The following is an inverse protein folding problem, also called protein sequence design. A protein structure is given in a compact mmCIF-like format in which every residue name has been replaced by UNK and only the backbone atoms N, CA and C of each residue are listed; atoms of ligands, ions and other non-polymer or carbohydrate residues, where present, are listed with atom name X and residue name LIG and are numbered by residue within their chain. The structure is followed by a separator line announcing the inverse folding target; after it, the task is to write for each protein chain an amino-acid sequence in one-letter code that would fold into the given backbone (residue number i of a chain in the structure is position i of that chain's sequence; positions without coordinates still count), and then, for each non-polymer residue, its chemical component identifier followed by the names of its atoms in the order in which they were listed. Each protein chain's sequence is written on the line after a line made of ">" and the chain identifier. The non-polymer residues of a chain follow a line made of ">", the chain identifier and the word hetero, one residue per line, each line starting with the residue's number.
data_IF_618748600484
#
_entry.id   IF_618748600484
#
_cell.length_a   1.000
_cell.length_b   1.000
_cell.length_c   1.000
_cell.angle_alpha   90.00
_cell.angle_beta   90.00
_cell.angle_gamma   90.00
#
_symmetry.space_group_name_H-M   'P 1'
#
loop_
_entity.id
_entity.type
_entity.pdbx_description
1 polymer ?
#
# COMPACT_ATOMS: atom_id res chain seq x y z
N UNK A 1 -1.56 -8.61 -18.68
CA UNK A 1 -2.22 -9.60 -18.71
C UNK A 1 -2.74 -10.32 -20.09
N UNK A 2 -2.67 -11.42 -20.07
CA UNK A 2 -2.81 -11.93 -21.56
C UNK A 2 -4.34 -11.99 -21.86
N UNK A 3 -5.35 -10.96 -21.38
CA UNK A 3 -6.28 -10.83 -21.90
C UNK A 3 -7.64 -11.74 -21.52
N UNK A 4 -6.94 -13.36 -21.19
CA UNK A 4 -8.09 -14.05 -21.46
C UNK A 4 -8.94 -14.09 -19.74
N UNK A 5 -10.17 -14.09 -19.62
CA UNK A 5 -11.17 -14.26 -18.42
C UNK A 5 -11.22 -16.11 -18.20
N UNK A 6 -10.62 -17.05 -17.37
CA UNK A 6 -11.06 -18.32 -17.33
C UNK A 6 -11.89 -18.78 -16.19
N UNK A 7 -13.51 -19.19 -17.16
CA UNK A 7 -13.96 -19.40 -16.38
C UNK A 7 -14.12 -21.19 -15.56
N UNK A 8 -13.85 -20.94 -14.65
CA UNK A 8 -13.45 -22.17 -13.73
C UNK A 8 -14.96 -22.68 -13.67
N UNK A 9 -15.22 -24.56 -13.61
CA UNK A 9 -16.60 -24.82 -14.03
C UNK A 9 -17.76 -24.55 -15.09
N UNK A 10 -17.22 -24.03 -16.45
CA UNK A 10 -17.59 -23.02 -16.85
C UNK A 10 -18.55 -21.79 -16.51
N UNK A 11 -18.04 -21.10 -15.73
CA UNK A 11 -18.60 -19.93 -15.08
C UNK A 11 -20.03 -20.32 -14.22
N UNK A 12 -20.50 -21.25 -13.52
CA UNK A 12 -21.42 -21.81 -13.01
C UNK A 12 -21.39 -20.99 -11.89
N UNK A 13 -20.59 -20.48 -10.97
CA UNK A 13 -20.54 -19.96 -9.53
C UNK A 13 -21.27 -18.71 -9.68
N UNK A 14 -22.01 -18.79 -8.34
CA UNK A 14 -23.40 -17.97 -8.26
C UNK A 14 -22.65 -16.68 -7.10
N UNK A 15 -23.05 -15.51 -7.42
CA UNK A 15 -22.67 -14.28 -6.94
C UNK A 15 -23.83 -13.20 -6.63
N UNK A 16 -23.60 -12.73 -5.45
CA UNK A 16 -24.59 -11.60 -5.36
C UNK A 16 -23.99 -10.31 -5.06
N UNK A 17 -23.82 -9.62 -6.00
CA UNK A 17 -23.38 -8.58 -6.10
C UNK A 17 -24.11 -6.90 -5.99
N UNK A 18 -23.26 -6.10 -5.78
CA UNK A 18 -24.01 -4.42 -5.47
C UNK A 18 -23.12 -3.51 -6.08
N UNK A 19 -23.00 -2.45 -6.57
CA UNK A 19 -22.57 -1.39 -7.04
C UNK A 19 -21.73 -1.18 -5.82
N UNK A 20 -20.49 -0.52 -5.89
CA UNK A 20 -19.92 0.14 -5.03
C UNK A 20 -21.05 1.65 -4.49
N UNK A 21 -21.05 2.81 -5.06
CA UNK A 21 -22.14 3.56 -5.20
C UNK A 21 -23.15 3.05 -4.56
N UNK A 22 -23.96 2.37 -4.44
CA UNK A 22 -24.75 1.79 -3.78
C UNK A 22 -24.52 1.25 -2.21
N UNK A 23 -23.53 0.56 -2.02
CA UNK A 23 -22.62 0.05 -0.57
C UNK A 23 -22.78 1.12 -0.01
N UNK A 24 -21.78 2.43 -0.46
CA UNK A 24 -21.97 3.79 0.07
C UNK A 24 -22.78 4.64 0.62
N UNK A 25 -23.97 4.56 -0.36
CA UNK A 25 -25.89 4.71 0.14
C UNK A 25 -26.03 4.00 1.08
N UNK A 26 -26.19 2.85 0.78
CA UNK A 26 -26.22 2.05 2.25
C UNK A 26 -26.23 2.23 3.33
N UNK A 27 -24.47 2.98 3.30
CA UNK A 27 -24.47 2.72 4.62
C UNK A 27 -24.39 4.26 5.18
N UNK A 28 -24.84 5.11 4.49
CA UNK A 28 -25.15 6.58 4.69
C UNK A 28 -26.52 6.30 5.11
N UNK A 29 -27.51 5.93 4.43
CA UNK A 29 -28.65 5.62 4.79
C UNK A 29 -28.97 4.92 5.87
N UNK A 30 -28.27 4.36 6.29
CA UNK A 30 -28.08 3.02 7.46
C UNK A 30 -28.24 4.19 8.91
N UNK A 31 -27.14 5.17 8.85
CA UNK A 31 -26.02 6.14 9.68
C UNK A 31 -27.44 7.23 10.10
N UNK A 32 -28.26 7.48 9.17
CA UNK A 32 -28.90 8.43 9.49
C UNK A 32 -30.47 8.11 9.99
N UNK A 33 -30.53 6.95 10.09
CA UNK A 33 -32.13 5.84 10.57
C UNK A 33 -31.60 5.18 12.30
N UNK A 34 -32.59 5.98 13.09
CA UNK A 34 -32.82 4.94 14.37
C UNK A 34 -33.05 3.97 14.43
N UNK A 35 -34.31 3.81 13.54
CA UNK A 35 -35.42 2.74 13.85
C UNK A 35 -34.49 1.27 13.48
N UNK A 36 -33.35 1.48 12.57
CA UNK A 36 -32.89 -0.14 12.46
C UNK A 36 -31.61 -0.29 12.65
N UNK A 37 -31.22 0.22 14.11
CA UNK A 37 -30.10 0.24 14.80
C UNK A 37 -29.98 -1.30 15.32
N UNK A 38 -28.78 -1.78 15.42
CA UNK A 38 -28.26 -3.28 15.61
C UNK A 38 -29.06 -4.29 14.94
N UNK A 39 -29.18 -3.99 13.57
CA UNK A 39 -29.50 -4.88 13.26
C UNK A 39 -28.64 -5.18 11.93
N UNK A 40 -28.76 -6.64 11.68
CA UNK A 40 -27.65 -7.06 10.29
C UNK A 40 -28.68 -7.19 8.53
N UNK A 41 -27.92 -6.38 7.98
CA UNK A 41 -28.74 -6.69 6.36
C UNK A 41 -27.80 -6.96 5.58
N UNK A 42 -28.62 -7.63 4.50
CA UNK A 42 -27.51 -8.23 3.17
C UNK A 42 -27.78 -6.91 2.28
N UNK A 43 -26.67 -6.08 1.78
CA UNK A 43 -26.63 -5.11 0.80
C UNK A 43 -25.90 -5.54 -0.19
N UNK A 44 -27.11 -6.22 -1.09
CA UNK A 44 -26.76 -6.94 -2.12
C UNK A 44 -27.94 -6.24 -3.23
N UNK A 45 -27.41 -6.00 -4.57
CA UNK A 45 -28.89 -5.86 -5.51
C UNK A 45 -29.30 -6.70 -6.62
N UNK A 46 -27.99 -7.41 -7.17
CA UNK A 46 -28.33 -8.62 -8.14
C UNK A 46 -27.49 -10.13 -8.11
N UNK A 47 -28.24 -11.10 -8.47
CA UNK A 47 -27.97 -12.15 -8.05
C UNK A 47 -27.74 -12.97 -9.55
N UNK A 48 -25.84 -12.92 -9.73
CA UNK A 48 -25.76 -13.43 -11.09
C UNK A 48 -24.78 -14.44 -11.22
N UNK A 49 -24.20 -15.42 -12.35
CA UNK A 49 -23.18 -15.97 -12.32
C UNK A 49 -21.85 -15.07 -12.66
N UNK A 50 -20.86 -16.01 -12.56
CA UNK A 50 -19.47 -15.37 -13.01
C UNK A 50 -19.17 -15.66 -14.70
N UNK A 51 -19.84 -16.34 -15.22
CA UNK A 51 -20.18 -15.75 -16.94
C UNK A 51 -20.73 -14.91 -17.03
N UNK A 52 -22.21 -14.69 -16.46
CA UNK A 52 -22.84 -13.04 -17.25
C UNK A 52 -22.23 -12.45 -16.65
N UNK A 53 -20.82 -12.01 -15.78
CA UNK A 53 -20.16 -11.11 -15.50
C UNK A 53 -19.22 -10.85 -16.59
N UNK A 54 -18.32 -12.16 -16.59
CA UNK A 54 -17.56 -12.53 -18.16
C UNK A 54 -18.33 -11.58 -19.32
N UNK A 55 -19.54 -12.11 -19.55
CA UNK A 55 -20.10 -11.78 -20.54
C UNK A 55 -20.33 -10.15 -20.97
N UNK A 56 -20.94 -9.82 -19.77
CA UNK A 56 -20.93 -8.23 -19.39
C UNK A 56 -19.57 -7.66 -19.68
N UNK A 57 -17.99 -8.20 -19.05
CA UNK A 57 -17.00 -7.68 -19.69
C UNK A 57 -16.32 -7.67 -20.73
N UNK A 58 -17.00 -9.05 -21.48
CA UNK A 58 -16.54 -9.35 -23.20
C UNK A 58 -17.00 -7.66 -24.13
N UNK A 59 -19.08 -7.96 -24.16
CA UNK A 59 -19.91 -6.83 -24.14
C UNK A 59 -18.61 -5.37 -24.24
N UNK A 60 -18.20 -4.72 -23.15
CA UNK A 60 -17.82 -3.62 -23.12
C UNK A 60 -16.43 -3.48 -23.65
N UNK A 61 -15.32 -5.10 -23.87
CA UNK A 61 -14.22 -4.83 -24.18
C UNK A 61 -14.19 -6.46 -24.62
N UNK A 62 -14.50 -6.30 -26.26
CA UNK A 62 -14.39 -7.40 -26.96
C UNK A 62 -13.19 -8.35 -27.32
N UNK A 63 -11.73 -7.42 -26.53
CA UNK A 63 -10.53 -8.05 -27.22
C UNK A 63 -10.15 -9.24 -25.78
N UNK A 64 -11.47 -9.50 -25.07
CA UNK A 64 -11.74 -10.71 -23.72
C UNK A 64 -11.67 -11.68 -24.51
N UNK A 65 -10.76 -12.79 -24.19
CA UNK A 65 -11.20 -14.46 -24.68
C UNK A 65 -11.98 -14.55 -23.32
N UNK A 66 -12.72 -15.49 -23.36
CA UNK A 66 -13.46 -16.15 -22.52
C UNK A 66 -12.62 -17.73 -22.74
N UNK A 67 -12.38 -18.49 -21.94
CA UNK A 67 -11.92 -19.76 -21.29
C UNK A 67 -12.67 -20.50 -20.71
N UNK A 68 -13.51 -21.15 -20.94
CA UNK A 68 -14.09 -21.77 -20.15
C UNK A 68 -13.24 -23.64 -19.66
N UNK A 69 -13.13 -23.65 -18.68
CA UNK A 69 -12.32 -24.70 -18.10
C UNK A 69 -13.23 -25.84 -17.32
N UNK A 70 -13.40 -27.23 -16.78
CA UNK A 70 -13.49 -28.17 -16.40
C UNK A 70 -13.07 -28.40 -14.87
N UNK A 71 -12.45 -27.54 -14.35
CA UNK A 71 -11.63 -27.37 -13.43
C UNK A 71 -12.99 -27.22 -11.86
N UNK A 72 -12.54 -28.44 -11.14
CA UNK A 72 -13.51 -28.28 -9.79
C UNK A 72 -13.42 -27.10 -9.19
N UNK A 73 -14.76 -26.28 -8.72
CA UNK A 73 -14.83 -25.28 -7.65
C UNK A 73 -15.38 -25.58 -6.37
N UNK A 74 -14.42 -25.26 -5.14
CA UNK A 74 -14.84 -25.86 -4.25
C UNK A 74 -16.45 -25.42 -3.60
N UNK A 75 -17.17 -23.95 -4.32
CA UNK A 75 -18.52 -23.68 -4.01
C UNK A 75 -18.98 -22.67 -5.06
N UNK A 76 -20.44 -23.40 -5.50
CA UNK A 76 -21.21 -23.17 -6.53
C UNK A 76 -21.79 -21.39 -5.83
N UNK A 77 -21.47 -21.22 -4.88
CA UNK A 77 -21.77 -19.59 -4.15
C UNK A 77 -23.00 -19.82 -4.10
N UNK A 78 -23.93 -18.66 -3.20
CA UNK A 78 -24.85 -18.43 -2.96
C UNK A 78 -25.76 -17.35 -3.26
N UNK A 79 -27.17 -17.27 -3.28
CA UNK A 79 -27.87 -15.48 -3.41
C UNK A 79 -28.59 -15.41 -1.63
N UNK A 80 -28.00 -13.64 -1.87
CA UNK A 80 -28.36 -13.07 -0.70
C UNK A 80 -29.55 -12.48 -0.91
N UNK A 81 -30.36 -12.77 0.00
CA UNK A 81 -32.08 -12.18 0.02
C UNK A 81 -31.44 -10.74 0.46
N UNK A 82 -32.07 -9.50 -0.22
CA UNK A 82 -31.76 -8.27 0.11
C UNK A 82 -33.42 -7.69 0.81
N UNK A 83 -34.19 -8.21 0.47
CA UNK A 83 -35.82 -7.67 0.91
C UNK A 83 -35.87 -6.84 2.57
N UNK A 84 -34.97 -7.31 3.58
CA UNK A 84 -35.37 -6.77 4.59
C UNK A 84 -34.84 -5.60 4.21
N UNK A 85 -33.43 -4.98 3.76
CA UNK A 85 -33.23 -3.73 3.59
C UNK A 85 -33.78 -2.79 2.51
N UNK A 86 -34.85 -3.65 1.72
CA UNK A 86 -35.75 -3.17 1.09
C UNK A 86 -37.29 -2.05 1.46
N UNK A 87 -37.58 -3.55 2.70
CA UNK A 87 -38.39 -3.25 3.70
C UNK A 87 -38.27 -1.74 4.24
N UNK A 88 -36.91 -1.17 4.59
CA UNK A 88 -36.56 -0.09 4.93
C UNK A 88 -36.69 1.10 4.32
N UNK A 89 -37.23 0.68 3.23
CA UNK A 89 -37.26 2.00 2.05
C UNK A 89 -36.25 2.49 1.07
N UNK A 90 -35.34 1.54 1.88
CA UNK A 90 -33.64 2.11 0.13
C UNK A 90 -33.99 1.29 -0.26
N UNK A 91 -33.38 2.11 -1.66
CA UNK A 91 -34.03 2.51 -3.29
C UNK A 91 -32.28 1.78 -3.71
N UNK A 92 -31.99 0.79 -4.34
CA UNK A 92 -30.38 0.60 -5.39
C UNK A 92 -31.11 1.34 -6.85
N UNK A 93 -29.81 2.21 -7.06
CA UNK A 93 -29.80 3.10 -8.12
C UNK A 93 -29.05 2.68 -9.19
N UNK A 94 -28.25 2.28 -8.84
CA UNK A 94 -26.87 2.10 -10.02
C UNK A 94 -27.12 0.37 -10.40
N UNK A 95 -27.27 0.25 -11.71
CA UNK A 95 -27.40 -1.43 -12.33
C UNK A 95 -25.81 -1.81 -12.43
N UNK A 96 -25.99 -3.31 -12.23
CA UNK A 96 -24.58 -3.64 -12.51
C UNK A 96 -23.62 -3.48 -13.45
N UNK A 97 -24.36 -4.08 -14.37
CA UNK A 97 -23.96 -3.54 -16.12
C UNK A 97 -23.04 -2.31 -16.15
N UNK A 98 -23.72 -1.07 -15.81
CA UNK A 98 -23.24 0.17 -15.89
C UNK A 98 -21.91 0.50 -15.03
N UNK A 99 -22.10 -0.17 -13.96
CA UNK A 99 -20.75 0.22 -13.29
C UNK A 99 -19.84 -0.99 -13.75
N UNK A 100 -19.96 -1.95 -14.63
CA UNK A 100 -19.10 -2.89 -14.87
C UNK A 100 -18.72 -1.97 -16.04
N UNK A 101 -19.18 -1.04 -17.01
CA UNK A 101 -18.91 -0.93 -18.17
C UNK A 101 -18.19 0.41 -17.25
N UNK A 102 -18.38 1.15 -16.50
CA UNK A 102 -17.73 2.19 -16.37
C UNK A 102 -16.14 1.92 -15.68
N UNK A 103 -16.00 1.04 -15.25
CA UNK A 103 -14.80 0.02 -14.65
C UNK A 103 -14.35 -0.46 -15.90
N UNK A 104 -14.67 -0.92 -16.52
CA UNK A 104 -13.99 -1.24 -17.79
C UNK A 104 -13.66 0.07 -19.08
N UNK A 105 -14.60 1.09 -19.14
CA UNK A 105 -13.80 2.21 -19.69
C UNK A 105 -12.71 2.81 -19.08
N UNK A 106 -12.77 3.05 -17.74
CA UNK A 106 -12.10 3.89 -17.02
C UNK A 106 -10.76 3.12 -16.58
N UNK A 107 -10.71 1.75 -16.49
CA UNK A 107 -9.61 0.75 -16.57
C UNK A 107 -8.72 0.45 -18.24
N UNK A 108 -9.79 0.26 -18.95
CA UNK A 108 -8.93 -0.30 -20.29
C UNK A 108 -8.40 0.68 -20.78
N UNK A 109 -8.61 2.04 -20.36
CA UNK A 109 -7.25 2.87 -21.18
C UNK A 109 -6.19 2.56 -20.63
N UNK A 110 -5.29 1.54 -21.24
CA UNK A 110 -3.78 1.49 -21.05
C UNK A 110 -3.08 2.92 -21.17
N UNK A 111 -3.40 3.98 -21.57
CA UNK A 111 -2.87 5.05 -21.80
C UNK A 111 -2.69 5.80 -20.27
N UNK A 112 -3.87 5.41 -19.49
CA UNK A 112 -3.62 6.29 -17.90
C UNK A 112 -2.45 5.95 -17.43
N UNK A 113 -2.15 4.49 -17.35
CA UNK A 113 -0.89 4.21 -17.13
C UNK A 113 0.42 5.34 -17.24
N UNK A 114 0.68 5.49 -19.07
CA UNK A 114 1.29 5.85 -19.55
C UNK A 114 1.26 7.45 -19.44
N UNK A 115 -0.10 8.09 -19.77
CA UNK A 115 -0.28 9.38 -18.75
C UNK A 115 -0.28 10.57 -17.65
N UNK A 116 0.17 8.97 -16.83
CA UNK A 116 0.59 9.01 -15.40
C UNK A 116 2.00 9.23 -14.59
N UNK A 117 3.08 8.86 -16.36
CA UNK A 117 4.30 8.58 -16.12
C UNK A 117 4.75 10.04 -16.50
N UNK A 118 5.06 10.81 -15.65
CA UNK A 118 5.71 12.21 -15.60
C UNK A 118 6.81 12.59 -16.00
N UNK A 119 7.37 11.44 -15.13
CA UNK A 119 9.03 11.49 -15.07
C UNK A 119 9.45 9.93 -16.11
N UNK A 120 10.87 10.87 -16.97
CA UNK A 120 11.44 10.14 -17.71
C UNK A 120 13.01 9.94 -17.91
N UNK A 121 13.54 8.33 -17.60
CA UNK A 121 15.03 8.27 -17.82
C UNK A 121 15.42 8.94 -19.32
N UNK A 122 16.34 9.19 -18.94
CA UNK A 122 17.44 9.46 -20.63
C UNK A 122 16.97 8.35 -21.24
N UNK A 123 17.14 8.71 -22.63
CA UNK A 123 16.82 7.70 -23.81
C UNK A 123 18.34 7.60 -24.29
N UNK A 124 18.61 5.98 -24.80
CA UNK A 124 20.15 5.82 -25.49
C UNK A 124 21.52 6.34 -24.43
N UNK A 125 21.17 5.65 -23.37
CA UNK A 125 22.49 5.99 -22.41
C UNK A 125 23.58 5.48 -23.29
N UNK A 126 24.45 6.32 -23.46
CA UNK A 126 26.23 5.78 -24.05
C UNK A 126 27.07 6.24 -22.25
N UNK A 127 27.71 5.30 -21.82
CA UNK A 127 28.61 4.76 -20.84
C UNK A 127 30.02 4.59 -21.62
N UNK A 128 31.26 5.35 -21.14
CA UNK A 128 32.19 4.96 -21.49
C UNK A 128 33.69 5.26 -20.55
N UNK A 129 34.78 5.25 -20.24
CA UNK A 129 35.54 5.47 -19.53
C UNK A 129 35.66 7.02 -19.44
N UNK A 130 35.21 7.84 -19.90
CA UNK A 130 35.03 9.34 -19.85
C UNK A 130 33.38 9.73 -18.82
N UNK A 131 32.44 8.75 -18.64
CA UNK A 131 31.25 9.06 -18.13
C UNK A 131 30.10 8.70 -18.90
N UNK A 132 29.06 9.09 -18.81
CA UNK A 132 27.47 9.23 -19.23
C UNK A 132 27.30 10.56 -20.13
N UNK A 133 26.16 9.80 -21.50
CA UNK A 133 25.63 10.89 -21.78
C UNK A 133 24.01 10.10 -22.16
N UNK A 134 23.72 10.68 -21.66
CA UNK A 134 21.65 10.63 -21.30
C UNK A 134 20.96 11.70 -22.50
N UNK A 135 20.52 11.33 -23.34
CA UNK A 135 19.40 12.22 -24.51
C UNK A 135 17.98 11.81 -24.05
N UNK A 136 17.25 13.43 -24.37
CA UNK A 136 15.72 13.44 -23.97
C UNK A 136 15.02 13.64 -24.74
N UNK A 137 14.15 13.40 -25.49
CA UNK A 137 13.74 13.71 -26.43
C UNK A 137 12.33 15.10 -25.84
N UNK A 138 12.38 16.14 -26.53
CA UNK A 138 11.15 17.08 -25.68
C UNK A 138 10.27 16.77 -27.57
N UNK A 139 9.02 16.93 -27.36
CA UNK A 139 7.89 17.09 -27.91
C UNK A 139 7.06 18.05 -28.41
N UNK A 140 8.11 19.14 -27.89
CA UNK A 140 7.94 20.50 -28.52
C UNK A 140 9.08 21.51 -28.24
N UNK A 141 9.90 22.24 -29.07
CA UNK A 141 10.90 22.75 -29.11
C UNK A 141 10.85 24.31 -27.86
N UNK A 142 12.32 24.70 -27.23
CA UNK A 142 12.38 25.20 -26.50
C UNK A 142 12.79 26.32 -27.30
N UNK A 143 12.76 27.26 -26.49
CA UNK A 143 13.74 28.73 -26.62
C UNK A 143 13.85 29.56 -25.47
N UNK A 144 13.43 28.80 -24.12
CA UNK A 144 13.97 29.73 -23.11
C UNK A 144 14.51 28.36 -22.01
N UNK A 145 15.97 28.74 -21.30
CA UNK A 145 16.02 27.72 -20.33
C UNK A 145 16.45 28.86 -19.06
N UNK A 146 15.74 28.01 -18.01
CA UNK A 146 15.77 28.67 -16.49
C UNK A 146 16.55 27.66 -16.17
N UNK A 147 17.57 28.21 -15.45
CA UNK A 147 18.50 27.68 -14.01
C UNK A 147 18.16 27.34 -12.72
N UNK A 148 17.68 26.82 -12.13
CA UNK A 148 16.95 26.92 -10.78
C UNK A 148 17.53 26.08 -9.71
N UNK A 149 18.17 26.53 -8.55
CA UNK A 149 18.72 25.93 -7.65
C UNK A 149 17.22 26.32 -6.34
N UNK A 150 17.42 24.93 -5.85
CA UNK A 150 16.50 24.96 -4.34
C UNK A 150 16.90 23.86 -3.22
N UNK A 151 17.49 24.67 -2.05
CA UNK A 151 17.55 24.02 -0.61
C UNK A 151 16.95 22.43 -0.38
N UNK A 152 17.18 21.51 0.22
CA UNK A 152 16.71 20.66 0.49
C UNK A 152 15.92 21.25 2.02
N UNK A 153 14.48 20.62 1.96
CA UNK A 153 13.45 20.60 2.95
C UNK A 153 12.68 21.96 2.75
N UNK A 154 12.57 22.43 0.98
CA UNK A 154 12.07 23.58 0.88
C UNK A 154 10.80 22.66 -0.16
N UNK A 155 9.89 24.05 -0.54
CA UNK A 155 8.60 23.43 -1.46
C UNK A 155 9.00 24.51 -2.42
N UNK A 156 8.31 24.21 -4.20
CA UNK A 156 8.13 24.93 -5.03
C UNK A 156 6.75 24.38 -5.87
N UNK A 157 6.59 25.37 -6.62
CA UNK A 157 5.44 24.94 -7.76
C UNK A 157 3.51 25.45 -6.61
N UNK A 158 3.29 24.46 -6.42
CA UNK A 158 2.03 24.34 -5.74
C UNK A 158 0.82 25.49 -6.70
N UNK A 159 1.10 24.98 -7.95
CA UNK A 159 0.58 25.79 -9.18
C UNK A 159 -0.33 24.39 -10.21
N UNK A 160 -0.45 25.61 -11.34
CA UNK A 160 -0.97 24.65 -12.61
C UNK A 160 -0.77 25.48 -13.68
N UNK A 161 -0.68 25.33 -14.85
CA UNK A 161 -0.82 25.70 -16.16
C UNK A 161 -1.57 25.16 -17.23
N UNK A 162 -2.23 26.26 -17.32
CA UNK A 162 -3.69 25.94 -18.23
C UNK A 162 -3.61 25.69 -19.43
N UNK A 163 -2.29 25.98 -20.19
CA UNK A 163 -2.09 25.86 -21.44
C UNK A 163 -0.57 25.11 -21.85
N UNK A 164 0.33 25.65 -21.09
CA UNK A 164 1.30 25.39 -20.82
C UNK A 164 1.73 23.52 -20.43
N UNK A 165 2.53 23.18 -21.34
CA UNK A 165 3.48 22.17 -20.35
C UNK A 165 4.99 22.12 -19.85
N UNK A 166 5.02 22.11 -18.53
CA UNK A 166 6.14 22.47 -17.76
C UNK A 166 7.21 21.09 -18.05
N UNK A 167 8.49 21.45 -18.68
CA UNK A 167 9.25 20.37 -18.27
C UNK A 167 10.50 20.56 -17.69
N UNK A 168 11.08 20.19 -16.79
CA UNK A 168 11.91 20.29 -16.03
C UNK A 168 12.86 19.16 -16.10
N UNK A 169 14.63 19.04 -16.22
CA UNK A 169 15.70 18.00 -16.55
C UNK A 169 16.48 18.40 -15.27
N UNK A 170 16.30 17.48 -14.14
CA UNK A 170 17.28 17.31 -13.21
C UNK A 170 18.36 17.36 -13.48
N UNK A 171 19.44 18.42 -13.26
CA UNK A 171 20.64 18.30 -13.35
C UNK A 171 21.59 18.17 -11.59
N UNK A 172 20.80 17.67 -10.91
CA UNK A 172 21.64 17.17 -9.63
C UNK A 172 20.44 17.38 -8.30
N UNK A 173 20.85 16.18 -7.36
CA UNK A 173 19.59 16.13 -6.47
C UNK A 173 18.68 15.22 -6.62
N UNK A 174 17.62 15.10 -5.71
CA UNK A 174 16.21 15.02 -5.00
C UNK A 174 15.28 15.13 -5.21
N UNK A 175 13.94 14.99 -5.47
CA UNK A 175 12.86 15.94 -5.04
C UNK A 175 11.76 14.23 -5.22
N UNK A 176 10.80 14.80 -4.10
CA UNK A 176 9.17 14.18 -4.24
C UNK A 176 8.61 15.17 -5.14
N UNK A 177 7.58 14.81 -6.16
CA UNK A 177 6.92 15.68 -6.98
C UNK A 177 5.67 15.04 -6.79
N UNK A 178 4.54 16.09 -6.49
CA UNK A 178 2.88 15.69 -6.08
C UNK A 178 2.12 15.86 -7.03
N UNK A 179 1.32 15.59 -8.10
CA UNK A 179 0.51 15.54 -9.07
C UNK A 179 -0.99 15.63 -8.40
N UNK A 180 -1.70 16.13 -9.47
CA UNK A 180 -3.08 16.43 -9.26
C UNK A 180 -3.63 16.92 -10.54
N UNK A 181 -5.01 15.64 -10.96
CA UNK A 181 -5.44 16.29 -12.29
C UNK A 181 -6.38 17.60 -11.64
N UNK A 182 -6.41 18.58 -11.84
CA UNK A 182 -7.72 19.49 -11.64
C UNK A 182 -9.23 19.63 -12.35
N UNK A 183 -8.71 18.90 -13.74
CA UNK A 183 -10.10 18.77 -14.30
C UNK A 183 -10.73 17.90 -13.70
N UNK A 184 -10.35 17.12 -13.14
CA UNK A 184 -11.02 15.39 -12.38
C UNK A 184 -11.28 16.03 -10.62
N UNK A 185 -12.53 16.56 -10.42
CA UNK A 185 -12.22 16.43 -8.92
C UNK A 185 -12.11 15.20 -8.08
N UNK A 186 -12.59 14.38 -8.50
CA UNK A 186 -12.12 13.02 -7.77
C UNK A 186 -10.35 12.47 -8.23
N UNK A 187 -9.68 13.27 -9.02
CA UNK A 187 -8.42 12.93 -9.44
C UNK A 187 -7.44 12.72 -7.73
N UNK A 188 -7.16 11.52 -7.35
CA UNK A 188 -5.69 11.06 -6.24
C UNK A 188 -5.31 12.18 -6.83
N UNK A 189 -4.59 12.55 -5.60
CA UNK A 189 -2.96 12.46 -5.21
C UNK A 189 -1.86 11.69 -5.70
N UNK A 190 -1.04 12.19 -6.29
CA UNK A 190 -0.30 11.00 -6.81
C UNK A 190 1.68 11.77 -6.82
N UNK A 191 2.42 10.35 -5.89
CA UNK A 191 3.35 11.33 -5.80
C UNK A 191 4.57 10.68 -6.78
N UNK A 192 5.62 11.14 -7.31
CA UNK A 192 6.49 10.41 -7.86
C UNK A 192 8.01 10.74 -7.31
N UNK A 193 9.22 10.24 -7.08
CA UNK A 193 10.68 10.79 -7.14
C UNK A 193 11.25 11.36 -8.21
N UNK A 194 11.83 12.09 -8.47
CA UNK A 194 12.46 12.51 -9.82
C UNK A 194 14.20 12.36 -8.81
N UNK A 195 15.09 11.69 -9.78
CA UNK A 195 16.32 11.82 -9.46
C UNK A 195 16.95 12.84 -10.41
N UNK A 196 18.42 13.15 -10.09
CA UNK A 196 19.37 13.48 -11.01
C UNK A 196 18.96 12.63 -12.77
N UNK A 197 19.17 13.34 -13.75
CA UNK A 197 19.69 12.71 -15.24
C UNK A 197 18.07 12.52 -15.66
N UNK A 198 17.03 12.63 -14.58
CA UNK A 198 15.71 12.32 -15.26
C UNK A 198 15.06 13.99 -15.38
N UNK A 199 14.02 13.52 -16.41
CA UNK A 199 13.05 14.62 -17.16
C UNK A 199 11.34 14.67 -16.58
N UNK A 200 11.30 15.40 -15.46
CA UNK A 200 9.68 15.63 -15.23
C UNK A 200 9.01 16.58 -17.18
N UNK A 201 7.90 15.65 -16.91
CA UNK A 201 6.76 16.67 -17.87
C UNK A 201 5.74 16.45 -17.16
N UNK A 202 5.13 17.65 -16.99
CA UNK A 202 3.85 17.99 -16.27
C UNK A 202 3.36 18.59 -17.51
N UNK A 203 1.80 18.28 -17.72
CA UNK A 203 0.99 18.38 -18.56
C UNK A 203 -0.04 19.56 -17.85
N UNK A 204 -0.68 20.41 -19.14
CA UNK A 204 -1.78 21.06 -18.57
C UNK A 204 -2.82 20.71 -18.19
N UNK A 205 -3.20 21.58 -16.91
CA UNK A 205 -4.49 21.57 -16.17
C UNK A 205 -3.71 20.19 -15.30
N UNK A 206 -2.81 19.74 -14.78
CA UNK A 206 -1.89 19.35 -13.63
C UNK A 206 -1.20 19.97 -12.82
N UNK A 207 -1.96 20.06 -11.56
CA UNK A 207 -1.39 20.51 -10.27
C UNK A 207 -0.28 20.05 -9.93
N UNK A 208 1.16 20.71 -9.39
CA UNK A 208 2.41 19.89 -8.81
C UNK A 208 2.68 20.63 -8.13
N UNK A 209 3.65 20.08 -7.29
CA UNK A 209 4.52 20.35 -6.20
C UNK A 209 5.50 19.97 -5.93
N UNK A 210 6.92 20.67 -6.08
CA UNK A 210 8.03 19.84 -5.80
C UNK A 210 8.30 19.92 -4.34
N UNK A 211 8.93 19.11 -3.71
CA UNK A 211 9.63 19.06 -2.02
C UNK A 211 10.57 18.26 -2.15
N UNK A 212 12.01 19.07 -1.65
CA UNK A 212 13.22 18.83 -2.18
C UNK A 212 13.43 18.20 -1.37
N UNK A 213 14.28 16.99 -1.43
CA UNK A 213 14.94 16.42 -0.35
C UNK A 213 16.11 15.91 -0.36
N UNK A 214 16.50 16.49 -1.20
CA UNK A 214 17.76 17.27 -1.35
C UNK A 214 18.65 18.56 -2.26
N UNK A 215 19.46 18.87 -1.65
CA UNK A 215 20.28 20.12 -2.55
C UNK A 215 20.06 19.51 -4.16
N UNK A 216 19.20 20.98 -4.92
CA UNK A 216 18.62 20.41 -5.96
C UNK A 216 18.71 21.73 -7.23
N UNK A 217 19.43 21.31 -8.14
CA UNK A 217 19.68 21.75 -9.45
C UNK A 217 18.91 21.19 -10.70
N UNK A 218 17.87 22.20 -11.56
CA UNK A 218 17.47 21.46 -12.32
C UNK A 218 17.58 23.25 -13.28
N UNK A 219 16.91 22.30 -14.89
CA UNK A 219 16.95 23.59 -15.44
C UNK A 219 15.08 23.58 -16.37
N UNK A 220 14.47 24.50 -16.32
CA UNK A 220 13.12 24.36 -16.54
C UNK A 220 13.35 24.97 -17.84
N UNK A 221 12.76 23.56 -19.08
CA UNK A 221 13.10 23.70 -20.56
C UNK A 221 11.61 24.69 -20.80
N UNK A 222 11.54 25.85 -21.00
CA UNK A 222 10.22 26.59 -21.66
C UNK A 222 10.07 26.94 -22.91
N UNK A 223 8.82 27.08 -23.09
CA UNK A 223 8.04 26.93 -24.83
C UNK A 223 7.21 28.87 -24.84
N UNK A 224 8.02 29.60 -25.87
CA UNK A 224 7.45 30.96 -25.28
C UNK A 224 8.13 31.98 -24.26
N UNK A 225 7.66 32.94 -24.43
CA UNK A 225 7.94 34.10 -23.51
C UNK A 225 7.21 33.67 -22.24
N UNK A 226 8.40 33.86 -21.27
CA UNK A 226 7.86 34.04 -19.53
C UNK A 226 7.30 35.52 -18.92
N UNK A 227 6.05 35.60 -19.26
CA UNK A 227 5.91 37.20 -18.94
C UNK A 227 5.92 37.38 -17.20
N UNK A 228 6.71 37.39 -16.75
CA UNK A 228 6.62 37.84 -15.02
C UNK A 228 6.02 38.33 -14.50
N UNK A 229 5.39 39.63 -15.55
CA UNK A 229 4.26 40.41 -14.80
C UNK A 229 2.69 39.78 -14.56
N UNK A 230 2.29 39.09 -15.83
CA UNK A 230 1.35 37.90 -15.51
C UNK A 230 1.40 36.69 -15.07
N UNK A 231 2.63 36.64 -14.40
CA UNK A 231 2.39 35.67 -13.41
C UNK A 231 0.95 34.94 -12.13
N UNK A 232 1.01 33.90 -12.79
CA UNK A 232 -0.18 32.83 -12.11
C UNK A 232 -1.96 33.77 -12.87
N UNK A 233 -1.64 34.49 -14.01
CA UNK A 233 -2.85 34.97 -14.43
C UNK A 233 -3.30 33.81 -16.22
N UNK A 234 -2.17 34.02 -16.61
CA UNK A 234 -1.95 33.79 -17.96
C UNK A 234 -1.30 32.46 -18.26
N UNK A 235 -0.27 32.04 -17.62
CA UNK A 235 0.59 30.87 -17.40
C UNK A 235 0.63 30.00 -16.18
N UNK A 236 0.36 30.64 -15.16
CA UNK A 236 0.81 29.89 -13.82
C UNK A 236 -0.92 30.36 -12.89
N UNK A 237 -1.31 29.55 -12.26
CA UNK A 237 -2.51 29.55 -11.55
C UNK A 237 -2.10 29.31 -10.05
N UNK A 238 -2.16 29.80 -9.05
CA UNK A 238 -1.89 28.92 -7.85
C UNK A 238 -2.94 28.18 -7.52
N UNK A 239 -2.69 27.02 -7.00
CA UNK A 239 -3.17 26.23 -6.57
C UNK A 239 -1.98 25.02 -5.44
N UNK A 240 -2.66 25.39 -4.05
CA UNK A 240 -1.45 25.35 -2.88
C UNK A 240 -2.67 24.29 -2.07
N UNK A 241 -1.89 22.41 -2.45
CA UNK A 241 -2.40 21.75 -2.48
C UNK A 241 -1.61 20.88 -1.78
N UNK A 242 -0.21 21.10 -1.23
CA UNK A 242 0.47 20.68 -0.67
C UNK A 242 0.84 21.32 0.48
N UNK A 243 0.56 21.60 1.98
CA UNK A 243 1.27 21.98 2.89
C UNK A 243 2.26 22.13 3.46
N UNK A 244 2.95 22.74 4.47
CA UNK A 244 3.76 22.50 5.44
C UNK A 244 4.30 21.63 6.16
N UNK A 245 2.72 21.01 6.56
CA UNK A 245 3.02 19.94 7.25
C UNK A 245 3.04 18.73 6.48
N UNK A 246 2.02 18.65 5.50
CA UNK A 246 2.23 17.44 4.47
C UNK A 246 3.71 17.69 3.94
N UNK A 247 4.37 18.73 3.58
CA UNK A 247 6.16 18.29 2.89
C UNK A 247 6.41 18.17 4.42
N UNK A 248 6.68 18.40 5.62
CA UNK A 248 7.60 17.75 6.36
C UNK A 248 7.35 16.43 7.15
N UNK A 249 6.44 15.62 6.76
CA UNK A 249 5.93 14.44 6.95
C UNK A 249 6.22 13.84 5.73
N UNK A 250 5.82 14.38 4.64
CA UNK A 250 6.56 13.48 3.33
C UNK A 250 8.29 13.21 3.68
N UNK A 251 9.35 14.56 3.79
CA UNK A 251 10.42 14.41 3.80
C UNK A 251 10.54 13.22 5.08
N UNK A 252 9.94 13.26 6.30
CA UNK A 252 10.16 12.30 6.89
C UNK A 252 10.01 10.86 7.10
N UNK A 253 8.82 10.58 5.94
CA UNK A 253 8.27 9.18 5.81
C UNK A 253 8.91 8.38 4.57
N UNK A 254 8.78 9.74 3.82
CA UNK A 254 9.35 8.61 2.69
C UNK A 254 10.61 7.98 2.51
N UNK A 255 10.83 6.92 1.83
CA UNK A 255 11.75 6.20 1.61
C UNK A 255 12.34 5.97 0.06
N UNK A 256 13.58 6.70 -0.27
CA UNK A 256 14.24 6.67 -1.40
C UNK A 256 14.98 5.91 -1.80
N UNK A 257 15.55 4.83 -0.88
CA UNK A 257 15.96 3.69 -1.37
C UNK A 257 15.78 2.42 -0.53
N UNK A 258 16.00 1.12 -1.66
CA UNK A 258 15.44 -0.16 -0.76
C UNK A 258 16.16 -0.45 0.68
N UNK A 259 15.53 -0.79 1.32
CA UNK A 259 15.17 -1.04 2.55
C UNK A 259 15.93 -2.42 2.55
N UNK A 260 16.05 -3.01 1.68
CA UNK A 260 17.07 -4.60 1.48
C UNK A 260 18.28 -4.47 1.30
N UNK A 261 18.77 -4.09 0.17
CA UNK A 261 19.89 -3.62 -0.51
C UNK A 261 20.52 -2.29 -0.38
N UNK A 262 20.07 -1.03 -0.31
CA UNK A 262 20.37 0.21 -0.34
C UNK A 262 20.43 0.89 -1.44
N UNK A 263 19.84 -0.04 -2.71
CA UNK A 263 19.62 0.90 -4.13
C UNK A 263 18.61 1.91 -3.94
N UNK A 264 18.92 3.03 -4.58
CA UNK A 264 18.29 4.34 -4.86
C UNK A 264 17.56 3.92 -5.91
N UNK A 265 17.48 3.09 -7.25
CA UNK A 265 16.36 2.95 -8.09
C UNK A 265 15.83 1.72 -7.62
N UNK A 266 14.61 3.00 -7.40
CA UNK A 266 13.64 1.96 -7.18
C UNK A 266 12.38 2.11 -8.14
N UNK A 267 11.86 1.20 -8.84
CA UNK A 267 10.67 1.54 -9.98
C UNK A 267 8.92 1.38 -9.33
N UNK A 268 8.06 2.70 -8.94
CA UNK A 268 6.93 2.66 -8.65
C UNK A 268 6.01 1.35 -9.31
N UNK A 269 5.31 0.87 -8.92
CA UNK A 269 4.92 -0.77 -9.20
C UNK A 269 3.11 -0.27 -9.26
N UNK A 270 2.76 0.09 -8.22
CA UNK A 270 1.30 0.53 -8.24
C UNK A 270 1.06 1.70 -7.47
N UNK A 271 0.30 2.86 -7.63
CA UNK A 271 -0.04 3.84 -6.21
C UNK A 271 -1.97 3.87 -6.04
N UNK A 272 -2.04 3.75 -4.63
CA UNK A 272 -3.64 4.08 -4.78
C UNK A 272 -3.79 4.92 -3.94
N UNK A 273 -3.00 5.97 -4.24
CA UNK A 273 -2.90 7.70 -4.05
C UNK A 273 -2.81 7.77 -2.69
N UNK A 274 -3.65 8.39 -1.94
CA UNK A 274 -3.42 9.77 -0.52
C UNK A 274 -4.17 8.35 0.15
N UNK A 275 -4.12 7.58 1.32
CA UNK A 275 -4.63 6.59 2.00
C UNK A 275 -4.70 6.91 3.61
N UNK A 276 -5.81 6.76 4.69
CA UNK A 276 -5.16 7.41 5.89
C UNK A 276 -4.99 5.55 6.27
N UNK A 277 -4.09 6.10 7.56
CA UNK A 277 -3.57 4.77 8.34
C UNK A 277 -4.88 3.27 8.23
N UNK A 278 -4.95 2.81 8.00
CA UNK A 278 -5.47 1.22 8.43
C UNK A 278 -5.77 0.61 9.60
N UNK A 279 -7.04 0.64 10.40
CA UNK A 279 -6.44 0.70 11.69
C UNK A 279 -7.01 1.98 13.09
N UNK A 280 -6.55 2.91 11.99
CA UNK A 280 -7.11 4.25 12.38
C UNK A 280 -8.53 4.59 12.71
N UNK A 281 -9.37 4.16 13.54
CA UNK A 281 -10.47 4.65 13.20
C UNK A 281 -11.06 5.71 14.07
N UNK A 282 -11.68 6.68 13.43
CA UNK A 282 -11.99 7.92 13.90
C UNK A 282 -12.94 7.55 15.12
N UNK A 283 -13.34 8.28 16.00
CA UNK A 283 -14.10 8.25 17.05
C UNK A 283 -15.43 9.45 16.99
N UNK A 284 -14.92 10.36 15.79
CA UNK A 284 -15.70 11.34 15.24
C UNK A 284 -15.61 11.42 14.12
N UNK A 285 -16.66 12.30 13.21
CA UNK A 285 -17.06 12.34 11.85
C UNK A 285 -15.98 13.71 11.65
N UNK A 286 -15.74 14.78 12.69
CA UNK A 286 -14.81 15.89 12.69
C UNK A 286 -13.53 15.44 12.90
N UNK A 287 -12.77 13.95 13.32
CA UNK A 287 -11.53 13.98 13.51
C UNK A 287 -10.48 14.49 11.95
N UNK A 288 -9.96 15.05 11.83
CA UNK A 288 -8.93 15.01 10.70
C UNK A 288 -7.90 13.91 10.61
N UNK A 289 -7.90 12.79 9.50
CA UNK A 289 -6.83 12.00 9.61
C UNK A 289 -5.94 12.50 8.99
N UNK A 290 -4.26 11.93 9.09
CA UNK A 290 -3.57 12.13 7.89
C UNK A 290 -3.34 11.51 7.08
N UNK A 291 -2.90 11.64 5.94
CA UNK A 291 -3.20 10.86 4.70
C UNK A 291 -1.58 10.43 4.21
N UNK A 292 -1.24 9.47 3.61
CA UNK A 292 -0.05 9.26 3.57
C UNK A 292 -0.16 8.35 1.90
N UNK A 293 0.62 8.65 1.45
CA UNK A 293 1.10 8.17 -0.11
C UNK A 293 0.85 6.26 0.33
N UNK A 294 0.21 5.72 -0.94
CA UNK A 294 -0.20 3.66 -0.52
C UNK A 294 0.69 3.30 -1.90
N UNK A 295 1.91 3.48 -2.26
CA UNK A 295 2.80 3.27 -3.16
C UNK A 295 3.17 1.67 -3.23
N UNK A 296 3.74 0.98 -3.81
CA UNK A 296 4.83 0.08 -3.74
C UNK A 296 5.89 0.02 -4.86
N UNK A 297 6.82 0.37 -4.40
CA UNK A 297 7.97 0.31 -5.01
C UNK A 297 9.24 -1.26 -5.64
N UNK A 298 9.35 -1.29 -6.21
CA UNK A 298 10.71 -2.03 -6.88
C UNK A 298 11.40 -2.28 -7.10
N UNK A 299 12.53 -2.94 -6.37
CA UNK A 299 14.19 -2.60 -6.70
C UNK A 299 14.46 -3.72 -7.70
N UNK A 300 15.00 -3.53 -8.83
CA UNK A 300 15.27 -4.14 -10.08
C UNK A 300 16.72 -5.13 -9.41
N UNK A 301 17.70 -4.14 -8.32
CA UNK A 301 18.69 -5.04 -7.76
C UNK A 301 18.67 -6.07 -6.78
N UNK A 302 17.47 -6.45 -6.03
CA UNK A 302 17.42 -7.35 -5.24
C UNK A 302 16.06 -8.02 -4.92
N UNK A 303 15.16 -7.45 -5.82
CA UNK A 303 13.64 -7.98 -6.15
C UNK A 303 12.74 -7.50 -5.10
N UNK A 304 12.96 -6.61 -4.34
CA UNK A 304 12.37 -6.50 -3.06
C UNK A 304 11.44 -5.28 -3.72
N UNK A 305 10.04 -5.84 -3.00
CA UNK A 305 8.87 -4.85 -3.24
C UNK A 305 8.64 -4.01 -1.92
N UNK A 306 8.11 -3.08 -1.89
CA UNK A 306 8.15 -2.12 -0.30
C UNK A 306 7.11 -0.83 -0.72
N UNK A 307 6.66 -0.40 0.60
CA UNK A 307 5.73 0.87 0.46
C UNK A 307 6.95 2.27 0.09
N UNK A 308 6.67 3.22 -0.59
CA UNK A 308 7.43 4.00 -0.78
C UNK A 308 7.82 4.57 0.65
N UNK A 309 6.65 5.03 1.83
CA UNK A 309 6.51 5.10 3.01
C UNK A 309 6.42 4.20 4.00
N UNK A 310 7.21 4.77 5.03
CA UNK A 310 7.35 4.11 6.23
C UNK A 310 7.08 4.99 7.47
N UNK A 311 5.95 4.85 7.83
CA UNK A 311 5.01 5.54 8.92
C UNK A 311 5.51 5.20 10.56
N UNK A 312 5.96 6.25 11.25
CA UNK A 312 6.32 5.69 12.33
C UNK A 312 5.55 4.68 12.69
N UNK A 313 6.17 3.95 13.89
CA UNK A 313 5.81 2.57 14.42
C UNK A 313 4.94 2.31 15.42
N UNK A 314 5.50 3.65 15.91
CA UNK A 314 4.53 4.36 17.43
C UNK A 314 2.73 4.81 16.91
N UNK A 315 2.64 5.09 15.93
CA UNK A 315 1.26 6.16 15.63
C UNK A 315 0.28 4.40 15.25
N UNK A 316 1.19 3.57 14.80
CA UNK A 316 0.70 2.08 14.01
C UNK A 316 0.51 1.15 15.25
N UNK A 317 1.38 1.19 16.10
CA UNK A 317 1.57 -0.36 16.60
C UNK A 317 1.26 -0.05 18.57
N UNK A 318 1.68 0.94 19.18
CA UNK A 318 1.11 1.22 20.63
C UNK A 318 0.25 1.02 21.10
N UNK A 319 -1.15 0.71 20.38
CA UNK A 319 -2.62 0.68 20.53
C UNK A 319 -2.80 0.19 19.58
N UNK A 320 -2.65 -1.50 19.22
CA UNK A 320 -3.20 -2.26 18.25
C UNK A 320 -5.21 -2.85 18.56
N UNK A 321 -5.94 -2.38 17.78
CA UNK A 321 -6.74 -3.11 18.11
C UNK A 321 -7.25 -4.49 17.78
N UNK A 322 -6.69 -4.73 16.79
CA UNK A 322 -6.40 -6.60 16.08
C UNK A 322 -5.98 -7.26 17.27
N UNK A 323 -7.10 -8.25 17.99
CA UNK A 323 -6.78 -9.41 18.34
C UNK A 323 -6.49 -10.74 17.83
N UNK A 324 -5.66 -11.10 17.73
CA UNK A 324 -5.27 -12.15 17.22
C UNK A 324 -5.90 -13.70 17.40
N UNK A 325 -5.67 -14.00 18.92
CA UNK A 325 -6.85 -14.83 19.15
C UNK A 325 -8.19 -15.16 19.02
N UNK A 326 -8.94 -14.05 18.47
CA UNK A 326 -10.11 -14.20 18.01
C UNK A 326 -10.70 -14.90 16.80
N UNK A 327 -9.37 -15.29 16.09
CA UNK A 327 -9.29 -15.87 14.41
C UNK A 327 -9.35 -17.68 15.21
N UNK A 328 -10.73 -18.32 14.78
CA UNK A 328 -10.08 -20.11 15.01
C UNK A 328 -9.18 -20.37 14.17
N UNK A 329 -9.25 -19.79 12.85
CA UNK A 329 -8.68 -20.36 11.94
C UNK A 329 -6.68 -20.20 12.39
N UNK A 330 -6.53 -19.27 13.09
CA UNK A 330 -5.04 -18.35 13.29
C UNK A 330 -4.88 -19.78 14.73
N UNK A 331 -5.75 -19.59 15.49
CA UNK A 331 -5.54 -20.36 16.76
C UNK A 331 -5.09 -21.99 15.96
N UNK A 332 -5.98 -22.38 15.36
CA UNK A 332 -5.36 -24.35 14.54
C UNK A 332 -4.35 -23.97 13.82
N UNK A 333 -3.92 -22.71 13.53
CA UNK A 333 -2.56 -22.75 12.38
C UNK A 333 -1.38 -22.77 13.34
N UNK A 334 -1.85 -21.67 14.46
CA UNK A 334 -0.60 -21.88 15.23
C UNK A 334 -0.31 -22.89 16.56
N UNK A 335 -1.52 -23.69 16.91
CA UNK A 335 -1.72 -25.23 17.43
C UNK A 335 -0.55 -26.20 16.16
N UNK A 336 -1.02 -26.61 15.12
CA UNK A 336 -0.19 -27.05 14.18
C UNK A 336 0.98 -26.87 13.83
N UNK A 337 1.62 -25.27 13.83
CA UNK A 337 2.57 -25.14 13.66
C UNK A 337 3.53 -25.33 14.93
N UNK A 338 3.18 -24.99 16.36
CA UNK A 338 3.76 -25.57 17.28
C UNK A 338 4.35 -26.83 17.55
N UNK A 339 3.42 -27.74 16.91
CA UNK A 339 3.47 -29.33 16.83
C UNK A 339 4.57 -29.43 16.21
N UNK A 340 4.57 -29.02 14.97
CA UNK A 340 5.16 -29.64 13.43
C UNK A 340 6.97 -28.96 14.05
N UNK A 341 6.81 -27.80 14.80
CA UNK A 341 8.18 -27.02 15.11
C UNK A 341 8.83 -27.79 16.52
N UNK A 342 8.21 -28.25 17.59
CA UNK A 342 8.76 -28.71 18.43
C UNK A 342 9.45 -30.46 17.88
N UNK A 343 8.84 -31.08 17.05
CA UNK A 343 9.03 -32.04 16.34
C UNK A 343 10.35 -31.92 15.24
N UNK A 344 10.09 -31.17 14.65
CA UNK A 344 11.34 -30.53 13.44
C UNK A 344 12.22 -29.85 13.74
N UNK A 345 11.97 -29.11 14.95
CA UNK A 345 13.61 -28.32 15.73
C UNK A 345 13.89 -29.25 17.20
N UNK A 346 13.18 -30.53 17.13
CA UNK A 346 13.85 -31.57 18.77
C UNK A 346 13.74 -30.57 19.94
N UNK A 347 12.33 -29.23 19.94
CA UNK A 347 12.69 -28.56 20.78
C UNK A 347 12.13 -29.80 22.14
N UNK A 348 12.66 -29.25 23.36
CA UNK A 348 12.34 -30.24 24.64
C UNK A 348 11.46 -29.11 25.74
N UNK A 349 11.12 -29.33 26.80
CA UNK A 349 10.56 -28.51 27.96
C UNK A 349 11.46 -27.34 28.02
N UNK A 350 12.67 -27.69 28.30
CA UNK A 350 13.90 -26.84 28.56
C UNK A 350 13.59 -25.82 27.44
N UNK A 351 13.74 -25.92 26.68
CA UNK A 351 13.76 -25.07 24.91
C UNK A 351 13.07 -23.88 25.25
N UNK A 352 13.69 -22.46 25.27
CA UNK A 352 13.23 -20.87 25.16
C UNK A 352 13.17 -20.40 24.00
N UNK A 353 12.05 -20.32 23.84
CA UNK A 353 11.02 -19.96 22.42
C UNK A 353 10.71 -18.45 22.55
N UNK A 354 11.10 -17.71 21.55
CA UNK A 354 10.89 -16.34 21.91
C UNK A 354 9.64 -15.97 20.70
N UNK A 355 8.77 -15.24 20.62
CA UNK A 355 7.53 -14.97 19.12
C UNK A 355 7.71 -13.16 19.50
N UNK A 356 8.07 -12.71 18.07
CA UNK A 356 8.22 -11.31 17.76
C UNK A 356 7.20 -10.88 17.32
N UNK A 357 6.48 -9.73 17.43
CA UNK A 357 5.03 -8.97 17.27
C UNK A 357 4.27 -10.01 17.81
N UNK A 358 4.35 -10.64 19.15
CA UNK A 358 3.57 -11.50 19.86
C UNK A 358 1.85 -11.42 20.14
N UNK A 359 1.47 -10.22 19.90
CA UNK A 359 0.03 -9.73 19.93
C UNK A 359 -0.11 -10.02 21.59
N UNK A 360 -1.74 -10.92 21.26
CA UNK A 360 -2.10 -11.27 22.64
C UNK A 360 -1.90 -12.45 23.16
N UNK A 361 -0.42 -13.29 22.54
CA UNK A 361 0.43 -14.20 22.46
C UNK A 361 -0.29 -16.13 21.85
N UNK A 362 -0.43 -15.33 21.05
CA UNK A 362 -1.59 -16.71 19.91
C UNK A 362 -0.41 -17.80 19.74
N UNK A 363 0.70 -17.30 19.35
CA UNK A 363 1.89 -18.52 19.13
C UNK A 363 2.50 -19.16 19.96
N UNK A 364 2.27 -18.58 21.17
CA UNK A 364 2.99 -19.21 22.31
C UNK A 364 2.08 -19.92 23.06
N UNK A 365 0.94 -19.50 23.14
CA UNK A 365 -0.14 -20.28 23.58
C UNK A 365 -0.11 -22.16 23.56
N UNK A 366 0.05 -22.37 22.27
CA UNK A 366 0.43 -23.75 21.89
C UNK A 366 1.37 -24.53 22.90
N UNK A 367 2.42 -23.55 23.19
CA UNK A 367 3.37 -24.25 23.65
C UNK A 367 3.15 -24.63 24.84
N UNK A 368 2.81 -23.28 25.66
CA UNK A 368 2.30 -22.92 27.03
C UNK A 368 1.70 -24.69 27.59
N UNK A 369 0.73 -24.81 26.40
CA UNK A 369 -0.44 -25.41 26.55
C UNK A 369 0.45 -26.96 26.63
N UNK A 370 1.36 -27.57 26.03
CA UNK A 370 2.06 -29.24 25.57
C UNK A 370 3.28 -28.33 26.84
N UNK A 371 3.63 -27.79 27.80
CA UNK A 371 4.05 -27.58 29.27
C UNK A 371 5.44 -26.82 28.92
N UNK A 372 5.83 -26.21 27.65
CA UNK A 372 6.72 -25.68 27.89
C UNK A 372 6.71 -23.90 28.83
N UNK A 373 7.76 -24.09 29.92
CA UNK A 373 7.87 -22.94 30.55
C UNK A 373 8.51 -21.88 30.11
N UNK A 374 9.45 -22.00 28.97
CA UNK A 374 10.49 -20.61 28.55
C UNK A 374 9.95 -20.21 27.42
N UNK A 375 9.06 -19.97 27.31
CA UNK A 375 8.59 -18.99 26.31
C UNK A 375 8.40 -16.87 26.75
N UNK A 376 8.83 -16.44 25.52
CA UNK A 376 8.58 -14.81 26.05
C UNK A 376 7.68 -14.16 24.54
N UNK A 377 7.03 -13.52 24.81
CA UNK A 377 6.59 -12.35 23.58
C UNK A 377 7.63 -11.04 23.76
N UNK A 378 7.17 -10.30 22.30
CA UNK A 378 8.04 -9.27 22.03
C UNK A 378 6.71 -8.86 21.64
N UNK A 379 6.10 -7.09 22.33
CA UNK A 379 4.90 -6.86 21.77
C UNK A 379 4.74 -5.41 21.78
N UNK A 380 4.82 -4.91 21.25
CA UNK A 380 4.71 -2.86 21.29
C UNK A 380 3.65 -2.63 21.70
N UNK A 381 2.42 -2.89 21.79
CA UNK A 381 1.05 -2.75 21.84
C UNK A 381 0.89 -3.17 23.56
N UNK A 382 1.19 -2.02 24.23
CA UNK A 382 0.53 -2.24 25.75
C UNK A 382 -0.59 -3.03 26.26
N UNK A 383 -1.74 -2.60 25.50
CA UNK A 383 -3.10 -3.79 25.61
C UNK A 383 -3.04 -5.09 25.54
N UNK A 384 -2.43 -5.54 23.86
CA UNK A 384 -1.96 -6.31 23.62
C UNK A 384 -1.22 -7.21 24.56
N UNK A 385 0.19 -6.59 24.97
CA UNK A 385 1.55 -7.36 25.87
C UNK A 385 0.24 -7.42 27.71
N UNK A 386 -0.32 -6.35 27.98
CA UNK A 386 -0.96 -6.49 28.94
C UNK A 386 -2.21 -7.84 28.65
N UNK A 387 -2.84 -7.89 27.77
CA UNK A 387 -3.86 -9.28 27.83
C UNK A 387 -2.77 -10.39 27.55
N UNK A 388 -1.97 -10.57 26.72
CA UNK A 388 -1.20 -11.88 26.91
C UNK A 388 -0.28 -12.18 28.07
N UNK A 389 0.12 -11.63 29.26
CA UNK A 389 0.45 -11.41 30.31
C UNK A 389 -1.11 -11.75 30.97
N UNK A 390 -1.43 -11.68 30.93
CA UNK A 390 -3.34 -11.77 32.38
C UNK A 390 -3.02 -13.56 31.78
N UNK A 391 -2.93 -13.78 30.21
CA UNK A 391 -3.10 -15.24 29.67
C UNK A 391 -1.81 -16.04 29.99
N UNK A 392 -0.99 -15.56 30.95
CA UNK A 392 -0.04 -15.92 31.36
C UNK A 392 1.25 -16.57 30.48
N UNK A 393 1.63 -15.71 29.34
CA UNK A 393 2.22 -15.78 28.20
C UNK A 393 3.51 -14.47 29.17
N UNK A 394 4.75 -14.45 29.21
CA UNK A 394 5.40 -13.63 29.76
C UNK A 394 5.77 -12.89 28.27
N UNK A 395 5.83 -11.14 28.42
CA UNK A 395 5.75 -10.57 27.12
C UNK A 395 6.09 -9.04 27.72
N UNK A 396 7.36 -8.92 27.10
CA UNK A 396 8.29 -7.82 27.03
C UNK A 396 7.11 -6.51 25.73
N UNK A 397 6.61 -5.50 27.07
CA UNK A 397 5.69 -4.40 26.24
C UNK A 397 7.24 -3.67 25.52
N UNK A 398 7.33 -3.40 24.06
CA UNK A 398 8.43 -2.75 23.40
C UNK A 398 8.48 -3.34 22.06
N UNK A 399 8.80 -2.42 21.10
CA UNK A 399 9.57 -3.23 19.89
C UNK A 399 11.05 -3.50 20.15
N UNK A 400 11.54 -4.46 18.94
CA UNK A 400 12.68 -5.63 19.19
C UNK A 400 13.68 -4.91 18.39
N UNK A 401 14.29 -3.88 19.43
CA UNK A 401 15.46 -2.66 18.99
C UNK A 401 16.83 -3.10 19.65
N UNK A 402 17.63 -2.71 18.92
CA UNK A 402 19.30 -2.60 19.77
C UNK A 402 18.86 -2.43 21.38
N UNK A 403 18.51 -0.93 21.19
CA UNK A 403 18.88 -0.61 22.85
C UNK A 403 17.91 -1.58 23.47
N UNK A 404 16.59 -2.02 23.18
CA UNK A 404 16.09 -2.96 24.36
C UNK A 404 16.32 -4.15 24.40
N UNK A 405 17.50 -4.72 23.36
CA UNK A 405 17.82 -6.28 23.75
C UNK A 405 18.65 -6.49 24.74
N UNK A 406 19.51 -5.41 25.64
CA UNK A 406 19.33 -6.05 26.95
C UNK A 406 18.41 -6.16 28.24
N UNK A 407 17.32 -5.89 27.87
CA UNK A 407 16.41 -6.36 28.46
C UNK A 407 15.69 -7.90 28.26
N UNK A 408 16.12 -8.37 27.44
CA UNK A 408 15.91 -9.54 27.07
C UNK A 408 16.68 -10.91 27.02
N UNK A 409 16.26 -11.99 27.55
CA UNK A 409 17.32 -12.64 27.49
C UNK A 409 17.24 -13.86 26.03
N UNK A 410 18.94 -13.68 26.21
CA UNK A 410 19.51 -14.63 24.76
C UNK A 410 19.55 -15.71 24.84
N UNK A 411 19.71 -16.36 23.92
CA UNK A 411 19.93 -18.17 24.14
C UNK A 411 18.71 -18.52 23.92
N UNK A 412 17.55 -18.40 23.11
CA UNK A 412 16.80 -18.67 22.60
C UNK A 412 17.03 -20.00 21.19
N UNK A 413 16.31 -20.81 21.53
CA UNK A 413 16.33 -22.39 20.66
C UNK A 413 15.49 -22.34 19.01
N UNK A 414 14.27 -21.22 19.21
CA UNK A 414 13.56 -20.63 18.28
C UNK A 414 12.88 -19.35 18.58
N UNK A 415 13.00 -18.36 17.52
CA UNK A 415 12.42 -17.08 16.98
C UNK A 415 11.59 -17.19 16.27
N UNK A 416 10.39 -17.45 16.65
CA UNK A 416 9.10 -16.78 16.03
C UNK A 416 8.61 -15.12 15.59
N UNK A 417 8.47 -14.80 13.98
CA UNK A 417 8.32 -14.33 13.72
C UNK A 417 7.11 -13.83 12.57
N UNK A 418 5.62 -14.05 12.85
CA UNK A 418 4.89 -14.34 11.81
C UNK A 418 3.85 -12.39 11.94
N UNK A 419 3.90 -12.57 10.52
CA UNK A 419 3.38 -11.40 10.33
C UNK A 419 4.02 -10.35 10.84
N UNK A 420 5.23 -10.24 10.76
CA UNK A 420 6.15 -8.75 11.72
C UNK A 420 6.87 -8.15 11.49
N UNK A 421 8.18 -9.41 10.51
CA UNK A 421 9.31 -8.80 10.11
C UNK A 421 9.02 -7.67 8.55
N UNK A 422 8.01 -7.94 7.55
CA UNK A 422 7.38 -6.94 6.98
C UNK A 422 7.22 -6.27 7.05
N UNK A 423 6.55 -5.83 8.48
CA UNK A 423 6.31 -4.60 8.91
C UNK A 423 7.46 -3.22 9.32
N UNK A 424 8.93 -3.84 9.58
CA UNK A 424 9.82 -3.61 10.00
C UNK A 424 9.75 -2.55 9.01
N UNK A 425 10.55 -1.14 9.50
CA UNK A 425 11.07 -0.10 8.83
C UNK A 425 12.49 -0.27 8.65
N UNK A 426 13.11 -1.03 9.54
CA UNK A 426 14.75 -1.00 9.58
C UNK A 426 14.79 -2.94 10.06
N UNK A 427 14.89 -3.11 8.67
CA UNK A 427 15.07 -4.90 7.97
C UNK A 427 16.14 -5.43 8.64
N UNK A 428 17.20 -4.87 8.73
CA UNK A 428 18.72 -4.80 9.02
C UNK A 428 18.41 -5.03 10.57
N UNK A 429 18.45 -4.11 11.40
CA UNK A 429 17.98 -3.65 13.05
C UNK A 429 17.48 -5.18 13.55
N UNK A 430 16.06 -5.41 13.11
CA UNK A 430 15.35 -6.68 13.20
C UNK A 430 15.91 -7.05 12.83
N UNK A 431 16.50 -8.11 11.80
CA UNK A 431 17.41 -9.04 11.67
C UNK A 431 18.30 -9.78 12.41
N UNK A 432 19.34 -8.28 12.92
CA UNK A 432 20.28 -8.25 13.79
C UNK A 432 20.29 -8.87 15.09
N UNK A 433 18.79 -8.04 15.92
CA UNK A 433 18.41 -8.49 17.14
C UNK A 433 18.02 -9.81 16.90
N UNK A 434 16.88 -10.36 15.77
CA UNK A 434 17.10 -11.48 16.52
C UNK A 434 17.95 -12.59 16.21
N UNK A 435 19.18 -12.03 15.57
CA UNK A 435 20.36 -13.26 15.33
C UNK A 435 20.42 -12.98 17.07
N UNK A 436 21.36 -11.59 17.28
CA UNK A 436 21.92 -11.79 18.92
C UNK A 436 20.74 -12.72 19.97
N UNK A 437 19.74 -12.62 19.85
CA UNK A 437 18.39 -13.90 20.79
C UNK A 437 19.05 -15.26 20.38
N UNK A 438 19.25 -15.06 19.12
CA UNK A 438 19.31 -17.13 19.13
C UNK A 438 20.47 -17.29 20.13
N UNK A 439 20.48 -18.64 20.37
CA UNK A 439 22.09 -19.35 20.54
C UNK A 439 22.34 -19.95 18.83
N UNK A 440 23.68 -20.35 19.18
CA UNK A 440 24.40 -20.57 18.11
C UNK A 440 23.72 -21.79 17.09
N UNK A 441 23.29 -22.65 17.37
CA UNK A 441 22.43 -23.11 16.70
C UNK A 441 20.93 -23.42 16.93
N UNK A 442 20.33 -21.88 16.87
CA UNK A 442 18.98 -21.85 17.36
C UNK A 442 18.21 -21.47 15.57
N UNK A 443 17.09 -21.14 15.84
CA UNK A 443 16.07 -21.66 14.36
C UNK A 443 15.56 -20.22 14.53
N UNK A 444 15.50 -19.72 13.11
CA UNK A 444 14.11 -18.13 13.29
C UNK A 444 13.35 -18.34 12.43
N UNK A 445 12.11 -18.82 12.65
CA UNK A 445 11.12 -18.94 11.72
C UNK A 445 10.41 -17.06 11.19
N UNK A 446 10.27 -17.09 10.04
CA UNK A 446 9.53 -16.20 9.51
C UNK A 446 8.01 -16.50 8.92
N UNK A 447 7.47 -15.92 9.07
CA UNK A 447 6.02 -16.01 8.39
C UNK A 447 5.35 -14.71 7.80
N UNK A 448 5.37 -14.23 6.54
CA UNK A 448 5.09 -13.17 6.02
C UNK A 448 4.03 -13.71 4.11
N UNK A 449 3.15 -12.49 4.29
CA UNK A 449 2.59 -12.19 3.11
C UNK A 449 3.51 -12.67 1.65
N UNK A 450 2.87 -13.56 1.19
CA UNK A 450 3.36 -13.90 -0.14
C UNK A 450 2.98 -12.69 -1.44
N UNK A 451 3.99 -11.81 -1.59
CA UNK A 451 3.59 -10.99 -2.80
C UNK A 451 3.20 -11.63 -4.19
N UNK A 452 3.53 -12.34 -4.52
CA UNK A 452 3.61 -12.67 -5.81
C UNK A 452 2.02 -13.43 -5.79
N UNK A 453 1.37 -14.12 -4.57
CA UNK A 453 0.05 -14.50 -4.13
C UNK A 453 -1.09 -13.47 -5.01
N UNK A 454 -0.75 -12.15 -3.68
CA UNK A 454 -1.93 -11.17 -3.89
C UNK A 454 -1.90 -10.17 -5.38
N UNK A 455 -0.45 -10.41 -5.65
CA UNK A 455 -0.45 -10.15 -7.39
C UNK A 455 -1.35 -10.88 -8.20
N UNK A 456 -1.64 -12.37 -7.96
CA UNK A 456 -2.47 -13.03 -8.80
C UNK A 456 -3.21 -13.15 -8.79
N UNK A 457 -3.85 -13.19 -7.34
CA UNK A 457 -5.32 -13.17 -6.68
C UNK A 457 -5.86 -11.69 -6.65
N UNK A 458 -5.04 -10.91 -7.17
CA UNK A 458 -5.24 -9.20 -7.19
C UNK A 458 -6.19 -8.93 -5.79
N UNK A 459 -5.67 -9.49 -4.68
CA UNK A 459 -5.66 -8.69 -3.30
C UNK A 459 -4.97 -7.89 -2.94
N UNK A 460 -4.91 -6.74 -3.77
CA UNK A 460 -4.05 -5.32 -3.29
C UNK A 460 -5.04 -4.49 -2.02
N UNK A 461 -5.83 -4.78 -1.72
CA UNK A 461 -6.03 -4.49 -0.46
C UNK A 461 -5.43 -4.95 0.51
N UNK A 462 -4.68 -5.55 0.76
CA UNK A 462 -3.77 -6.74 1.82
C UNK A 462 -2.14 -5.63 1.59
N UNK A 463 -1.98 -4.80 0.65
CA UNK A 463 -0.67 -3.83 0.25
C UNK A 463 -0.23 -2.75 1.60
N UNK A 464 -0.99 -2.47 2.33
CA UNK A 464 -1.47 -1.42 3.26
C UNK A 464 -0.31 -1.62 4.72
N UNK A 465 0.25 -2.78 4.54
CA UNK A 465 1.18 -3.15 5.69
C UNK A 465 2.40 -3.54 5.01
#
# INVERSE_FOLDING_TARGET
>A
QDGTLRLFAGGKQIKSLVPLIDVARGFKFMEEREDIKNQLFNLTKETVTVKEVAQICKKYNPKIILRETNDEIPNLGFSLSNEKILKTGFKFLYALEESLKEMIHKWSKQDLIKDLEYVRDGNDEFIDNRGKISNHELTEPINMIGLIDSKKGTIRANHYHPQQEQKCLFTKGQIIEIFQDILNPNSPKVTQVVNEGQLSIIKPNVAHTMVFSKDTTFLNLVRGEREHENYGVTHTIKHVFVDEKEKNLLLKCYKFECRSCGNEKLKRVISLGYQPLANNLLKKKTENTELYPLEVNYCDNCHNCQLSVAVDPKKMFLNYLYTSSTSKVFREHFEKSAKKYIKEFKLTKKSYIIDVGSNDGIALTPFRNLGFKNVLGIEPAKNLAKLANKNKIKTFNGFLTIKNLKKINKGADIILASNVFAHSDNLKEMAECMKRLLKKNGTLIIEVQYLLNTLKDLTFDNIYH
#
